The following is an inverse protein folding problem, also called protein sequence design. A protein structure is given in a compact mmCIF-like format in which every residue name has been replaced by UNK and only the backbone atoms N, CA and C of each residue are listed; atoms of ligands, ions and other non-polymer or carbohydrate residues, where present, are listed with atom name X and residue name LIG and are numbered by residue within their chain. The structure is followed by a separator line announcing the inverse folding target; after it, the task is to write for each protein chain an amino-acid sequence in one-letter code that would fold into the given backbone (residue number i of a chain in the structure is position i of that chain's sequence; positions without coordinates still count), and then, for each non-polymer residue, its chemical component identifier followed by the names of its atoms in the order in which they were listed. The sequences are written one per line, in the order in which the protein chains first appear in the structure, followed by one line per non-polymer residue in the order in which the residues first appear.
data_IF_329709573649
#
_entry.id   IF_329709573649
#
_cell.length_a   1.000
_cell.length_b   1.000
_cell.length_c   1.000
_cell.angle_alpha   90.00
_cell.angle_beta   90.00
_cell.angle_gamma   90.00
#
_symmetry.space_group_name_H-M   'P 1'
#
loop_
_entity.id
_entity.type
_entity.pdbx_description
1 polymer ?
#
# COMPACT_ATOMS: atom_id res chain seq x y z
N UNK A 1 -0.42 -9.99 -0.13
CA UNK A 1 -1.25 -9.65 0.82
C UNK A 1 -1.29 -7.96 1.16
N UNK A 2 -2.25 -7.44 0.94
CA UNK A 2 -2.49 -6.29 1.42
C UNK A 2 -3.46 -6.36 2.69
N UNK A 3 -2.83 -5.61 3.71
CA UNK A 3 -3.83 -5.23 5.19
C UNK A 3 -3.93 -3.44 4.89
N UNK A 4 -5.36 -2.96 5.09
CA UNK A 4 -5.64 -1.83 5.78
C UNK A 4 -5.39 -1.82 7.37
N UNK A 5 -4.64 -0.69 7.34
CA UNK A 5 -4.35 -0.31 9.03
C UNK A 5 -5.75 0.67 8.94
N UNK A 6 -6.29 0.46 10.11
CA UNK A 6 -7.51 1.76 10.34
C UNK A 6 -7.24 2.60 11.40
N UNK A 7 -7.14 4.09 11.50
CA UNK A 7 -6.90 5.04 12.41
C UNK A 7 -8.22 5.99 12.83
N UNK A 8 -8.67 5.85 14.10
CA UNK A 8 -9.49 5.79 14.80
C UNK A 8 -8.99 7.37 14.86
N UNK A 9 -10.03 8.10 14.77
CA UNK A 9 -10.00 9.85 14.88
C UNK A 9 -10.32 10.25 16.02
N UNK A 10 -9.66 11.39 16.85
CA UNK A 10 -9.76 11.65 18.29
C UNK A 10 -8.73 10.96 19.23
N UNK A 11 -8.13 9.67 19.20
CA UNK A 11 -7.30 8.96 19.69
C UNK A 11 -5.94 9.01 19.89
N UNK A 12 -5.15 10.59 19.66
CA UNK A 12 -4.16 10.62 19.57
C UNK A 12 -3.42 10.32 20.73
N UNK A 13 -2.47 9.29 20.56
CA UNK A 13 -1.65 8.92 21.99
C UNK A 13 -1.92 7.55 22.48
N UNK A 14 -3.37 6.93 22.49
CA UNK A 14 -3.58 5.68 21.89
C UNK A 14 -3.02 4.43 21.54
N UNK A 15 -2.32 3.71 21.81
CA UNK A 15 -1.78 2.36 20.83
C UNK A 15 -2.92 1.64 20.39
N UNK A 16 -4.11 1.64 21.38
CA UNK A 16 -5.81 1.08 20.78
C UNK A 16 -6.49 1.77 19.73
N UNK A 17 -5.87 3.39 19.15
CA UNK A 17 -6.21 3.84 18.19
C UNK A 17 -6.08 3.33 16.57
N UNK A 18 -5.02 2.31 16.77
CA UNK A 18 -4.64 2.06 15.42
C UNK A 18 -5.03 0.40 15.34
N UNK A 19 -5.68 0.03 14.61
CA UNK A 19 -6.07 -1.17 14.34
C UNK A 19 -5.56 -1.96 12.92
N UNK A 20 -5.66 -3.18 12.83
CA UNK A 20 -5.46 -4.05 11.94
C UNK A 20 -6.72 -4.81 11.27
N UNK A 21 -7.60 -4.28 11.80
CA UNK A 21 -9.07 -4.67 11.63
C UNK A 21 -9.47 -4.61 10.14
N UNK A 22 -9.09 -3.93 9.55
CA UNK A 22 -9.39 -3.25 8.42
C UNK A 22 -9.53 -4.47 7.29
N UNK A 23 -10.29 -4.21 6.02
CA UNK A 23 -10.75 -5.42 5.05
C UNK A 23 -8.84 -5.75 4.09
N UNK A 24 -8.52 -7.32 4.11
CA UNK A 24 -7.34 -7.82 3.51
C UNK A 24 -7.52 -8.46 2.16
N UNK A 25 -6.90 -7.88 1.19
CA UNK A 25 -6.58 -8.43 -0.18
C UNK A 25 -5.66 -9.43 -0.47
N UNK A 26 -5.84 -10.85 -0.86
CA UNK A 26 -4.69 -11.50 -1.07
C UNK A 26 -4.73 -11.69 -2.69
N UNK A 27 -3.60 -11.03 -3.39
CA UNK A 27 -3.57 -11.62 -4.77
C UNK A 27 -2.37 -12.80 -4.76
N UNK A 28 -3.21 -14.03 -5.54
CA UNK A 28 -2.71 -15.00 -5.81
C UNK A 28 -1.86 -15.41 -7.16
N UNK A 29 -0.75 -15.95 -6.98
CA UNK A 29 0.32 -15.59 -8.24
C UNK A 29 0.78 -17.02 -8.63
N UNK A 30 1.68 -16.97 -9.95
CA UNK A 30 2.34 -18.57 -10.05
C UNK A 30 3.46 -17.56 -9.75
N UNK A 31 4.64 -18.30 -9.12
CA UNK A 31 5.99 -17.92 -8.68
C UNK A 31 6.71 -18.03 -9.43
N UNK A 32 6.53 -18.94 -10.62
CA UNK A 32 6.92 -19.23 -11.68
C UNK A 32 6.27 -18.33 -12.91
N UNK A 33 5.69 -17.97 -13.19
CA UNK A 33 4.97 -16.79 -14.60
C UNK A 33 5.18 -15.72 -13.76
N UNK A 34 4.36 -15.50 -12.53
CA UNK A 34 4.25 -13.97 -12.05
C UNK A 34 4.58 -14.09 -10.87
N UNK A 35 5.95 -13.06 -11.08
CA UNK A 35 6.39 -12.97 -9.44
C UNK A 35 5.95 -11.60 -9.36
N UNK A 36 6.07 -11.79 -7.32
CA UNK A 36 6.28 -10.11 -6.84
C UNK A 36 7.46 -9.18 -7.67
N UNK A 37 6.55 -7.87 -8.21
CA UNK A 37 7.21 -7.29 -8.65
C UNK A 37 6.91 -5.53 -8.31
N UNK A 38 7.66 -4.51 -9.11
CA UNK A 38 6.93 -3.25 -8.38
C UNK A 38 5.64 -3.05 -9.36
N UNK A 39 5.66 -3.57 -11.05
CA UNK A 39 4.24 -3.40 -11.44
C UNK A 39 3.31 -4.25 -10.98
N UNK A 40 3.26 -5.54 -10.30
CA UNK A 40 2.43 -6.21 -9.90
C UNK A 40 2.16 -5.39 -8.59
N UNK A 41 3.13 -4.84 -7.99
CA UNK A 41 2.12 -3.60 -6.50
C UNK A 41 1.53 -2.86 -6.85
N UNK A 42 1.70 -2.34 -8.08
CA UNK A 42 1.37 -1.41 -8.77
C UNK A 42 -0.09 -1.59 -9.36
N UNK A 43 -0.40 -2.80 -9.67
CA UNK A 43 -1.50 -3.50 -10.33
C UNK A 43 -2.43 -3.74 -9.30
N UNK A 44 -1.94 -4.11 -8.24
CA UNK A 44 -2.85 -4.44 -6.62
C UNK A 44 -3.14 -2.96 -6.22
N UNK A 45 -2.38 -1.99 -6.40
CA UNK A 45 -2.94 -0.62 -5.62
C UNK A 45 -4.09 -0.51 -6.18
N UNK A 46 -4.03 -0.44 -7.96
CA UNK A 46 -5.43 -0.28 -8.48
C UNK A 46 -6.43 -1.21 -8.13
N UNK A 47 -5.85 -2.29 -8.28
CA UNK A 47 -7.29 -3.31 -8.01
C UNK A 47 -7.57 -2.69 -6.66
N UNK A 48 -7.09 -2.64 -5.57
CA UNK A 48 -7.47 -2.39 -4.20
C UNK A 48 -8.23 -1.29 -4.46
N UNK A 49 -8.17 -0.03 -5.32
CA UNK A 49 -9.02 1.01 -5.30
C UNK A 49 -10.14 0.96 -5.91
N UNK A 50 -10.31 0.18 -6.80
CA UNK A 50 -11.95 -0.61 -7.62
C UNK A 50 -12.73 -1.55 -5.97
N UNK A 51 -12.10 -2.22 -5.34
CA UNK A 51 -13.07 -2.74 -4.94
C UNK A 51 -13.53 -2.09 -3.25
N UNK A 52 -15.13 -1.89 -3.39
CA UNK A 52 -15.94 -1.43 -2.85
C UNK A 52 -15.71 -1.58 -1.31
N UNK A 53 -14.72 -3.05 -0.47
CA UNK A 53 -14.71 -3.03 0.76
C UNK A 53 -14.08 -2.28 1.36
N UNK A 54 -12.77 -1.77 0.18
CA UNK A 54 -11.74 -0.56 0.60
C UNK A 54 -12.16 0.80 0.33
N UNK A 55 -13.33 0.87 -0.63
CA UNK A 55 -13.56 2.17 -1.15
C UNK A 55 -13.77 3.04 0.21
N UNK A 56 -14.89 2.82 1.53
CA UNK A 56 -14.44 4.00 2.03
C UNK A 56 -13.22 4.19 3.07
N UNK A 57 -12.37 3.34 2.81
CA UNK A 57 -11.60 3.76 3.80
C UNK A 57 -10.15 4.16 3.00
N UNK A 58 -10.17 4.20 1.42
CA UNK A 58 -8.94 4.72 0.80
C UNK A 58 -9.65 6.10 0.17
N UNK A 59 -10.72 6.31 -0.47
CA UNK A 59 -11.36 7.38 -0.69
C UNK A 59 -12.78 7.72 0.22
N UNK A 60 -12.41 9.05 -0.06
CA UNK A 60 -13.12 10.18 -0.01
C UNK A 60 -14.48 10.62 0.00
N UNK A 61 -15.11 11.19 0.21
CA UNK A 61 -16.88 11.36 0.36
C UNK A 61 -17.10 11.95 -1.18
N UNK A 62 -16.24 12.62 -1.73
CA UNK A 62 -16.40 12.66 -2.84
C UNK A 62 -15.41 11.75 -4.30
N UNK A 63 -16.03 10.59 -3.48
CA UNK A 63 -15.31 9.28 -4.42
C UNK A 63 -13.90 9.65 -4.64
N UNK A 64 -13.22 10.13 -4.16
CA UNK A 64 -11.35 10.31 -5.10
C UNK A 64 -10.40 9.66 -3.77
N UNK A 65 -9.32 9.09 -4.56
CA UNK A 65 -8.48 8.69 -3.77
C UNK A 65 -8.01 9.59 -2.42
N UNK A 66 -7.79 9.26 -1.00
CA UNK A 66 -7.27 10.17 -0.25
C UNK A 66 -6.10 10.99 -0.05
N UNK A 67 -5.64 12.32 -0.15
CA UNK A 67 -4.77 12.95 -0.55
C UNK A 67 -3.18 12.59 -0.22
N UNK A 68 -3.03 11.63 1.01
CA UNK A 68 -1.71 11.15 1.25
C UNK A 68 -2.38 9.23 1.27
N UNK A 69 -0.73 8.45 1.05
CA UNK A 69 -0.88 7.18 1.16
C UNK A 69 0.63 6.86 1.93
N UNK A 70 0.04 5.94 2.75
CA UNK A 70 1.51 5.39 3.06
C UNK A 70 1.03 3.91 3.24
N UNK A 71 2.48 3.22 2.01
CA UNK A 71 2.44 2.15 1.85
C UNK A 71 3.70 1.76 2.46
N UNK A 72 3.24 0.56 3.61
CA UNK A 72 4.36 -0.19 4.32
C UNK A 72 4.53 -1.55 3.89
N UNK A 73 5.47 -2.18 2.99
CA UNK A 73 5.71 -3.44 2.65
C UNK A 73 6.63 -4.10 3.33
N UNK A 74 7.02 -5.16 3.75
CA UNK A 74 8.41 -6.20 4.51
C UNK A 74 9.13 -6.17 3.16
N UNK A 75 9.04 -5.92 2.29
CA UNK A 75 9.91 -5.96 1.14
C UNK A 75 11.07 -7.02 0.99
N UNK A 76 10.76 -7.35 -0.39
CA UNK A 76 11.73 -8.39 -1.15
C UNK A 76 12.66 -7.72 -2.00
N UNK A 77 13.54 -8.19 -2.38
CA UNK A 77 15.05 -7.98 -2.88
C UNK A 77 14.79 -6.80 -3.90
N UNK A 78 13.93 -7.10 -4.88
CA UNK A 78 12.99 -5.96 -5.61
C UNK A 78 12.89 -4.85 -5.45
N UNK A 79 11.89 -4.46 -4.13
CA UNK A 79 10.68 -3.86 -3.92
C UNK A 79 11.33 -2.58 -2.68
N UNK A 80 12.52 -2.45 -2.98
CA UNK A 80 13.46 -1.63 -2.53
C UNK A 80 12.95 0.36 -3.20
N UNK A 81 12.52 1.02 -2.50
CA UNK A 81 12.13 2.20 -3.05
C UNK A 81 12.87 2.84 -3.68
N UNK A 82 14.00 2.67 -3.39
CA UNK A 82 15.33 3.55 -4.04
C UNK A 82 15.58 3.25 -5.75
N UNK A 83 14.88 2.25 -6.12
CA UNK A 83 14.70 1.40 -7.98
C UNK A 83 13.82 2.28 -8.40
N UNK A 84 14.19 2.57 -9.80
CA UNK A 84 13.53 3.51 -10.75
C UNK A 84 12.42 3.25 -10.79
N UNK A 85 12.47 1.76 -11.18
CA UNK A 85 11.26 1.06 -11.10
C UNK A 85 9.90 1.52 -9.93
N UNK A 86 10.50 1.50 -8.94
CA UNK A 86 9.48 1.90 -7.81
C UNK A 86 9.14 3.28 -8.25
N UNK A 87 10.01 3.81 -7.96
CA UNK A 87 9.74 5.28 -8.33
C UNK A 87 8.65 5.44 -9.59
N UNK A 88 9.08 4.86 -10.43
CA UNK A 88 8.39 5.59 -12.07
C UNK A 88 7.26 5.14 -11.18
N UNK A 89 6.78 3.83 -11.04
CA UNK A 89 5.32 3.48 -10.80
C UNK A 89 5.08 4.54 -9.53
N UNK A 90 5.72 4.94 -8.40
CA UNK A 90 4.74 5.76 -7.27
C UNK A 90 4.60 7.42 -7.80
N UNK A 91 5.37 7.38 -9.01
CA UNK A 91 5.27 9.04 -9.52
C UNK A 91 3.98 8.74 -10.25
N UNK A 92 3.71 8.01 -11.27
CA UNK A 92 2.76 7.21 -11.80
C UNK A 92 1.23 7.83 -11.16
N UNK A 93 1.10 6.54 -9.91
CA UNK A 93 0.18 6.75 -9.10
C UNK A 93 -0.13 8.63 -8.42
N UNK A 94 1.00 8.77 -8.12
CA UNK A 94 1.03 9.85 -7.20
C UNK A 94 0.23 11.14 -8.45
N UNK A 95 0.08 11.47 -9.70
CA UNK A 95 -0.34 12.01 -10.64
C UNK A 95 -1.56 11.35 -11.22
N UNK A 96 -1.76 10.20 -11.55
CA UNK A 96 -3.21 9.77 -11.35
C UNK A 96 -3.83 9.96 -10.57
N UNK A 97 -3.87 9.64 -9.48
CA UNK A 97 -4.35 9.60 -7.84
C UNK A 97 -4.55 10.82 -7.14
N UNK A 98 -4.00 12.14 -8.15
CA UNK A 98 -4.12 13.25 -7.61
C UNK A 98 -3.69 13.59 -5.88
N UNK A 99 -2.70 12.71 -5.74
CA UNK A 99 -2.03 12.90 -4.33
C UNK A 99 -1.14 13.71 -3.95
N UNK A 100 -1.12 14.44 -2.70
CA UNK A 100 -0.28 15.33 -1.91
C UNK A 100 1.10 14.84 -1.44
N UNK A 101 0.32 13.59 -1.33
CA UNK A 101 1.84 12.63 -0.88
C UNK A 101 1.72 11.24 -1.00
N UNK A 102 2.98 10.55 -1.19
CA UNK A 102 2.86 9.25 -1.15
C UNK A 102 4.24 8.69 -0.14
N UNK A 103 3.73 8.22 0.85
CA UNK A 103 5.30 7.38 1.46
C UNK A 103 5.22 5.71 0.82
N UNK A 104 6.14 5.38 0.49
CA UNK A 104 6.44 4.04 0.23
C UNK A 104 7.74 3.42 1.56
N UNK A 105 7.30 2.87 2.11
CA UNK A 105 8.60 2.39 3.32
C UNK A 105 8.78 0.91 2.88
N UNK A 106 9.97 0.53 2.60
CA UNK A 106 10.39 -0.76 3.16
C UNK A 106 11.21 -1.71 3.91
N UNK A 107 11.25 -2.58 4.50
CA UNK A 107 12.18 -3.20 5.14
C UNK A 107 13.41 -3.49 4.77
N UNK A 108 14.64 -3.12 5.70
CA UNK A 108 15.69 -3.36 5.02
C UNK A 108 15.91 -4.71 4.37
N UNK A 109 16.57 -5.03 3.56
CA UNK A 109 17.11 -6.57 3.18
C UNK A 109 17.83 -7.38 4.11
N UNK A 110 16.91 -8.44 4.53
CA UNK A 110 17.44 -9.63 5.54
C UNK A 110 17.02 -9.27 6.82
N UNK A 111 16.28 -8.31 7.23
CA UNK A 111 15.72 -7.39 8.62
C UNK A 111 14.05 -8.28 8.24
N UNK A 112 13.84 -8.53 7.42
CA UNK A 112 12.31 -9.07 7.13
C UNK A 112 12.06 -10.79 7.88
N UNK A 113 13.02 -11.14 8.01
CA UNK A 113 13.14 -12.81 8.86
C UNK A 113 13.00 -12.58 10.15
N UNK A 114 12.91 -11.83 10.83
CA UNK A 114 13.03 -11.19 12.43
C UNK A 114 11.74 -10.98 12.79
N UNK A 115 10.64 -10.30 12.17
CA UNK A 115 9.46 -10.40 13.11
C UNK A 115 8.27 -11.11 13.21
#
# INVERSE_FOLDING_TARGET
MYALCEVKPNEMGRPEAVSYSGPTYIAIRSGKHSSSTATSHAQDLDTLLTIESFSKFIKNIDSKVKPVLIISSDGGPDENPRYRKVIAHAIDHFKQYDLDAVFIVTNAPGRSAFN
#
